data_IF_952254876437
#
_entry.id   IF_952254876437
#
_cell.length_a   1.000
_cell.length_b   1.000
_cell.length_c   1.000
_cell.angle_alpha   90.00
_cell.angle_beta   90.00
_cell.angle_gamma   90.00
#
_symmetry.space_group_name_H-M   'P 1'
#
loop_
_entity.id
_entity.type
_entity.pdbx_description
1 polymer ?
#
# COMPACT_ATOMS: atom_id res chain seq x y z
N UNK A 1 57.33 -27.35 -11.22
CA UNK A 1 56.96 -26.18 -10.60
C UNK A 1 56.18 -25.91 -12.16
N UNK A 2 55.00 -25.90 -12.21
CA UNK A 2 54.14 -25.17 -13.33
C UNK A 2 53.00 -24.56 -12.58
N UNK A 3 52.57 -23.19 -13.12
CA UNK A 3 51.32 -22.89 -12.74
C UNK A 3 50.72 -22.30 -14.40
N UNK A 4 49.70 -23.09 -14.70
CA UNK A 4 48.97 -22.83 -15.67
C UNK A 4 47.52 -21.46 -15.73
N UNK A 5 47.43 -21.08 -16.48
CA UNK A 5 46.47 -20.70 -16.69
C UNK A 5 45.22 -20.92 -17.32
N UNK A 6 44.06 -20.84 -16.58
CA UNK A 6 43.03 -20.57 -17.71
C UNK A 6 41.60 -20.92 -17.28
N UNK A 7 40.92 -19.71 -17.59
CA UNK A 7 39.42 -19.97 -17.80
C UNK A 7 37.79 -20.06 -17.21
N UNK A 8 37.37 -19.35 -17.27
CA UNK A 8 36.00 -19.56 -17.65
C UNK A 8 34.90 -20.94 -17.19
N UNK A 9 34.19 -19.74 -16.06
CA UNK A 9 32.84 -20.77 -16.06
C UNK A 9 31.39 -19.77 -16.09
N UNK A 10 30.99 -19.55 -17.24
CA UNK A 10 29.46 -18.95 -16.86
C UNK A 10 28.73 -19.82 -16.42
N UNK A 11 27.88 -20.25 -15.38
CA UNK A 11 26.77 -20.54 -15.23
C UNK A 11 25.43 -20.23 -15.58
N UNK A 12 25.08 -21.33 -16.55
CA UNK A 12 23.64 -20.92 -17.19
C UNK A 12 22.71 -21.02 -15.53
N UNK A 13 21.97 -18.96 -16.62
CA UNK A 13 20.19 -19.13 -15.81
C UNK A 13 19.64 -20.41 -16.25
N UNK A 14 19.09 -21.57 -15.98
CA UNK A 14 18.23 -22.48 -16.01
C UNK A 14 16.65 -21.49 -16.06
N UNK A 15 16.03 -21.42 -16.63
CA UNK A 15 14.41 -21.20 -17.09
C UNK A 15 13.71 -21.99 -16.57
N UNK A 16 13.24 -22.42 -15.28
CA UNK A 16 12.51 -23.42 -14.80
C UNK A 16 10.92 -22.80 -15.27
N UNK A 17 10.55 -23.56 -16.65
CA UNK A 17 9.09 -23.41 -17.01
C UNK A 17 8.64 -24.33 -16.09
N UNK A 18 7.42 -23.91 -15.20
CA UNK A 18 7.02 -24.46 -14.02
C UNK A 18 5.38 -24.84 -15.90
N UNK A 19 5.32 -26.24 -16.16
CA UNK A 19 4.59 -26.60 -16.60
C UNK A 19 3.27 -26.65 -15.78
N UNK A 20 2.02 -25.98 -15.51
CA UNK A 20 0.88 -26.39 -15.00
C UNK A 20 0.09 -27.31 -15.96
N UNK A 21 0.19 -28.91 -15.27
CA UNK A 21 -1.33 -29.29 -15.71
C UNK A 21 -2.55 -29.09 -15.40
N UNK A 22 -3.15 -28.45 -16.58
CA UNK A 22 -4.75 -28.77 -16.62
C UNK A 22 -5.27 -29.47 -17.11
N UNK A 23 -5.88 -30.08 -15.81
CA UNK A 23 -6.85 -31.20 -16.40
C UNK A 23 -8.15 -30.45 -16.38
N UNK A 24 -8.63 -30.14 -17.58
CA UNK A 24 -10.31 -29.57 -17.79
C UNK A 24 -10.99 -30.23 -17.84
N UNK A 25 -11.65 -31.17 -17.26
CA UNK A 25 -13.41 -31.92 -17.63
C UNK A 25 -14.40 -31.27 -18.58
N UNK A 26 -14.33 -32.25 -19.61
CA UNK A 26 -15.33 -31.53 -20.49
C UNK A 26 -16.88 -31.61 -20.29
N UNK A 27 -17.66 -31.05 -20.52
CA UNK A 27 -18.87 -30.91 -21.01
C UNK A 27 -20.08 -29.26 -21.16
N UNK A 28 -19.60 -29.36 -22.29
CA UNK A 28 -20.51 -29.59 -23.61
C UNK A 28 -21.81 -29.35 -23.80
N UNK A 29 -21.66 -27.97 -24.62
CA UNK A 29 -23.09 -27.63 -25.74
C UNK A 29 -22.70 -25.59 -25.27
N UNK A 30 -22.22 -25.35 -26.30
CA UNK A 30 -22.60 -25.03 -27.79
C UNK A 30 -23.22 -23.95 -27.69
N UNK A 31 -23.41 -22.72 -28.54
CA UNK A 31 -24.05 -22.46 -29.78
C UNK A 31 -23.35 -20.85 -29.99
N UNK A 32 -22.20 -20.86 -30.94
CA UNK A 32 -21.58 -19.92 -31.42
C UNK A 32 -22.18 -20.34 -33.00
N UNK A 33 -22.61 -18.74 -33.69
CA UNK A 33 -23.07 -19.24 -35.49
C UNK A 33 -22.02 -17.35 -35.59
N UNK A 34 -21.15 -17.50 -36.38
CA UNK A 34 -20.86 -16.30 -37.18
C UNK A 34 -20.76 -16.30 -38.91
N UNK A 35 -20.68 -15.64 -39.11
CA UNK A 35 -20.41 -14.94 -40.64
C UNK A 35 -22.02 -14.99 -41.62
N UNK A 36 -21.75 -14.38 -42.77
CA UNK A 36 -20.95 -13.13 -43.72
C UNK A 36 -22.23 -12.72 -44.24
N UNK A 37 -21.50 -11.62 -45.43
CA UNK A 37 -21.77 -10.54 -45.86
C UNK A 37 -22.86 -9.85 -47.43
N UNK A 38 -22.61 -8.93 -47.89
CA UNK A 38 -23.38 -8.56 -48.96
C UNK A 38 -24.44 -7.57 -48.58
N UNK A 39 -24.97 -6.37 -49.59
CA UNK A 39 -24.16 -5.58 -50.55
C UNK A 39 -24.23 -4.19 -50.16
N UNK A 40 -23.96 -3.29 -51.13
CA UNK A 40 -23.92 -1.86 -51.49
C UNK A 40 -25.10 -1.95 -52.46
N UNK A 41 -25.25 -0.54 -51.87
CA UNK A 41 -25.88 0.27 -53.53
C UNK A 41 -25.91 1.86 -52.79
N UNK A 42 -25.64 2.89 -53.65
CA UNK A 42 -26.95 4.09 -53.87
C UNK A 42 -25.97 5.66 -53.17
N UNK A 43 -25.47 6.09 -54.00
CA UNK A 43 -24.78 7.46 -54.04
C UNK A 43 -26.27 8.28 -54.25
N UNK A 44 -26.15 9.48 -53.45
CA UNK A 44 -26.83 10.26 -54.04
C UNK A 44 -26.22 11.92 -53.03
N UNK A 45 -25.65 12.64 -54.18
CA UNK A 45 -25.27 14.03 -53.47
C UNK A 45 -26.57 14.95 -53.56
N UNK A 46 -26.34 16.48 -52.23
CA UNK A 46 -26.23 17.64 -52.61
C UNK A 46 -25.51 18.43 -51.92
N UNK A 47 -24.69 19.15 -52.40
CA UNK A 47 -24.20 20.56 -52.24
C UNK A 47 -24.94 21.83 -52.56
N UNK A 48 -25.40 22.59 -51.77
CA UNK A 48 -26.06 23.91 -52.32
C UNK A 48 -24.17 25.02 -51.96
N UNK A 49 -23.98 25.09 -53.72
CA UNK A 49 -22.94 26.57 -53.64
C UNK A 49 -23.82 27.46 -53.74
N UNK A 50 -22.91 28.58 -53.56
CA UNK A 50 -23.88 30.16 -53.59
C UNK A 50 -22.33 31.06 -54.14
N UNK A 51 -22.44 31.33 -54.84
CA UNK A 51 -21.36 31.86 -56.14
C UNK A 51 -21.12 33.22 -55.77
N UNK A 52 -19.83 33.22 -55.98
CA UNK A 52 -19.13 34.45 -55.55
C UNK A 52 -19.08 35.26 -57.20
N UNK A 53 -19.29 36.63 -57.17
CA UNK A 53 -19.24 37.36 -58.53
C UNK A 53 -18.53 38.73 -58.30
N UNK A 54 -17.41 38.58 -58.60
CA UNK A 54 -16.56 40.00 -58.98
C UNK A 54 -17.06 41.09 -59.83
N UNK A 55 -16.67 42.41 -59.96
CA UNK A 55 -16.33 43.24 -60.45
C UNK A 55 -16.06 44.76 -59.75
N UNK A 56 -15.93 45.80 -59.90
CA UNK A 56 -14.84 46.59 -59.24
C UNK A 56 -15.25 48.60 -59.42
N UNK A 57 -14.99 49.03 -58.38
CA UNK A 57 -14.67 50.12 -58.39
C UNK A 57 -14.32 50.99 -56.91
N UNK A 58 -13.17 51.82 -56.40
CA UNK A 58 -12.70 52.66 -55.92
C UNK A 58 -13.56 53.64 -54.91
N UNK A 59 -13.31 53.71 -53.41
CA UNK A 59 -12.66 54.75 -53.26
C UNK A 59 -11.97 54.66 -51.73
N UNK A 60 -10.88 54.84 -51.64
CA UNK A 60 -9.80 55.50 -50.45
C UNK A 60 -10.47 55.82 -49.16
N UNK A 61 -10.80 55.18 -47.79
CA UNK A 61 -10.36 55.74 -46.73
C UNK A 61 -9.66 55.03 -45.60
N UNK A 62 -8.56 55.05 -45.54
CA UNK A 62 -7.62 54.72 -44.52
C UNK A 62 -7.75 54.89 -43.27
N UNK A 63 -8.81 54.03 -42.17
CA UNK A 63 -9.18 54.60 -40.69
C UNK A 63 -7.41 54.37 -40.42
N UNK A 64 -7.08 54.97 -38.73
CA UNK A 64 -6.04 54.09 -38.25
C UNK A 64 -5.80 52.78 -37.76
N UNK A 65 -4.88 52.35 -37.74
CA UNK A 65 -4.72 50.92 -37.16
C UNK A 65 -4.87 51.48 -35.74
N UNK A 66 -5.85 51.05 -34.95
CA UNK A 66 -5.62 50.76 -33.72
C UNK A 66 -5.12 49.59 -33.08
N UNK A 67 -3.90 50.29 -32.54
CA UNK A 67 -2.82 49.09 -31.40
C UNK A 67 -3.68 48.97 -30.92
N UNK A 68 -3.86 47.10 -30.72
CA UNK A 68 -4.36 46.33 -29.67
C UNK A 68 -3.35 46.46 -29.11
N UNK A 69 -3.35 46.75 -27.79
CA UNK A 69 -2.25 47.15 -26.72
C UNK A 69 -2.94 45.29 -26.67
N UNK A 70 -1.71 44.55 -26.47
CA UNK A 70 -1.37 43.26 -25.88
C UNK A 70 -1.33 43.49 -24.31
N UNK A 71 -2.39 43.54 -23.44
CA UNK A 71 -1.90 43.18 -21.90
C UNK A 71 -1.63 41.65 -22.39
N UNK A 72 -0.49 42.16 -21.76
CA UNK A 72 0.68 40.58 -21.64
C UNK A 72 -0.51 40.52 -20.50
N UNK A 73 -0.33 39.00 -20.44
CA UNK A 73 -1.21 37.74 -19.56
C UNK A 73 -0.31 38.01 -18.11
N UNK A 74 -0.84 38.57 -16.78
CA UNK A 74 -0.29 38.59 -15.94
C UNK A 74 0.55 37.56 -16.36
N UNK A 75 1.61 38.20 -15.38
CA UNK A 75 3.14 36.92 -15.42
C UNK A 75 2.57 35.73 -14.35
N UNK A 76 2.94 34.66 -14.78
CA UNK A 76 2.90 33.56 -14.24
C UNK A 76 3.64 33.72 -12.99
N UNK A 77 2.48 33.87 -11.89
CA UNK A 77 3.02 33.65 -10.31
C UNK A 77 3.34 32.85 -9.75
N UNK A 78 4.87 32.36 -10.58
CA UNK A 78 5.82 31.14 -10.23
C UNK A 78 6.65 31.38 -8.36
N UNK A 79 6.32 30.33 -7.49
CA UNK A 79 7.18 31.57 -6.94
C UNK A 79 8.56 30.04 -7.07
N UNK A 80 9.48 30.62 -6.17
CA UNK A 80 10.98 29.90 -6.46
C UNK A 80 11.30 29.36 -5.02
N UNK A 81 12.37 28.40 -4.96
CA UNK A 81 12.94 28.51 -4.17
C UNK A 81 14.01 27.02 -3.91
N UNK A 82 14.72 26.67 -2.81
CA UNK A 82 15.50 25.57 -2.48
C UNK A 82 15.36 24.21 -1.29
N UNK A 83 15.41 22.80 -1.71
CA UNK A 83 15.30 22.07 -0.51
C UNK A 83 17.03 21.43 -1.01
N UNK A 84 17.49 21.88 -0.36
CA UNK A 84 19.01 21.65 -0.58
C UNK A 84 19.67 22.08 -1.11
N UNK A 85 20.06 21.53 -2.39
CA UNK A 85 21.04 21.32 -3.35
C UNK A 85 19.97 22.01 -4.37
N UNK A 86 19.00 21.30 -4.27
CA UNK A 86 17.77 21.03 -5.85
C UNK A 86 16.91 22.27 -5.51
N UNK A 87 16.51 22.64 -6.36
CA UNK A 87 15.75 24.07 -6.56
C UNK A 87 14.22 23.66 -6.79
N UNK A 88 13.69 24.37 -6.67
CA UNK A 88 11.91 24.29 -7.37
C UNK A 88 11.46 25.09 -7.73
N UNK A 89 10.63 25.34 -8.12
CA UNK A 89 9.40 26.07 -8.57
C UNK A 89 7.96 25.41 -8.50
N UNK A 90 7.02 26.50 -7.89
CA UNK A 90 5.48 26.14 -7.95
C UNK A 90 4.65 27.03 -8.59
N UNK A 91 3.79 26.82 -9.45
CA UNK A 91 3.20 27.65 -10.30
C UNK A 91 1.67 27.77 -9.32
N UNK A 92 0.89 28.67 -8.52
CA UNK A 92 0.28 28.53 -7.89
C UNK A 92 -1.54 28.25 -8.44
N UNK A 93 -1.24 28.75 -10.12
CA UNK A 93 -2.42 28.60 -10.87
C UNK A 93 -2.82 26.99 -11.39
N UNK A 94 -1.66 26.17 -11.51
CA UNK A 94 -1.68 24.54 -11.68
C UNK A 94 -1.69 24.01 -10.35
N UNK A 95 -1.44 24.66 -9.40
CA UNK A 95 -0.84 24.13 -8.18
C UNK A 95 0.08 22.82 -8.22
N UNK A 96 0.73 23.11 -9.52
CA UNK A 96 2.41 21.99 -9.64
C UNK A 96 3.38 22.55 -9.12
N UNK A 97 4.31 21.83 -8.63
CA UNK A 97 5.67 21.97 -8.23
C UNK A 97 6.53 21.12 -8.78
N UNK A 98 7.76 22.04 -10.02
CA UNK A 98 8.58 21.21 -10.12
C UNK A 98 9.72 21.73 -9.50
N UNK A 99 10.61 19.81 -9.09
CA UNK A 99 11.71 20.08 -7.81
C UNK A 99 12.64 19.50 -8.84
N UNK A 100 14.15 19.87 -8.30
CA UNK A 100 15.45 19.16 -9.35
C UNK A 100 14.89 20.26 -10.49
N UNK A 101 14.27 20.98 -10.85
CA UNK A 101 13.95 21.93 -12.05
C UNK A 101 15.48 22.11 -12.90
N UNK A 102 16.38 22.80 -12.45
CA UNK A 102 17.39 23.29 -12.71
C UNK A 102 18.65 22.49 -13.31
N UNK A 103 18.40 21.13 -13.31
CA UNK A 103 19.77 20.13 -13.09
C UNK A 103 19.55 19.20 -11.82
N UNK A 104 20.38 18.31 -12.20
CA UNK A 104 20.29 16.98 -11.21
C UNK A 104 21.04 18.45 -9.96
N UNK A 105 20.92 17.38 -8.92
CA UNK A 105 21.57 17.80 -7.49
C UNK A 105 21.82 17.33 -6.34
N UNK A 106 22.11 17.56 -5.50
CA UNK A 106 22.15 16.56 -4.21
C UNK A 106 21.22 16.67 -3.17
N UNK A 107 20.50 15.59 -2.36
CA UNK A 107 19.26 16.11 -1.79
C UNK A 107 20.12 16.70 -0.11
N UNK A 108 19.54 17.43 0.28
CA UNK A 108 20.38 18.31 2.20
C UNK A 108 20.66 17.18 2.95
N UNK A 109 21.24 17.45 3.77
CA UNK A 109 21.29 17.04 5.73
C UNK A 109 20.09 16.51 6.24
N UNK A 110 20.19 15.16 6.44
CA UNK A 110 19.29 14.57 7.17
C UNK A 110 17.46 15.31 7.47
N UNK A 111 16.92 15.23 7.64
CA UNK A 111 15.33 15.22 8.53
C UNK A 111 14.85 16.61 8.57
N UNK A 112 15.02 17.12 6.69
CA UNK A 112 14.27 18.53 6.66
C UNK A 112 13.25 18.07 5.59
N UNK A 113 11.86 18.52 5.71
CA UNK A 113 10.89 18.39 4.79
C UNK A 113 10.90 19.44 3.24
N UNK A 114 10.79 18.97 2.23
CA UNK A 114 10.26 20.16 1.88
C UNK A 114 9.65 21.13 1.99
N UNK A 115 10.00 22.44 1.73
CA UNK A 115 8.77 23.22 2.19
C UNK A 115 8.41 23.53 3.56
N UNK A 116 9.59 22.88 4.54
CA UNK A 116 9.69 22.55 6.31
C UNK A 116 9.70 24.17 6.62
N UNK A 117 9.42 25.29 5.90
CA UNK A 117 9.73 26.28 7.11
C UNK A 117 8.41 26.94 7.09
N UNK A 118 8.06 27.73 7.83
CA UNK A 118 6.61 28.62 7.98
C UNK A 118 6.04 29.71 6.84
N UNK A 119 7.35 30.04 6.37
CA UNK A 119 6.85 31.23 5.17
C UNK A 119 6.85 30.16 3.84
N UNK A 120 7.19 28.78 3.53
CA UNK A 120 6.21 27.78 2.88
C UNK A 120 5.28 27.15 2.99
N UNK A 121 4.54 27.38 4.57
CA UNK A 121 3.54 26.02 4.79
C UNK A 121 2.53 26.54 3.99
N UNK A 122 2.54 27.80 3.14
CA UNK A 122 1.09 28.11 2.60
C UNK A 122 1.10 27.06 0.68
N UNK A 123 2.57 26.94 0.78
CA UNK A 123 2.62 26.41 -1.01
C UNK A 123 2.51 25.04 0.03
N UNK A 124 3.26 24.00 0.91
CA UNK A 124 3.02 22.77 1.19
C UNK A 124 1.52 22.16 1.23
N UNK A 125 0.46 23.52 1.93
CA UNK A 125 -0.77 22.65 2.35
C UNK A 125 -1.34 22.43 0.79
N UNK A 126 -1.15 23.63 -0.26
CA UNK A 126 -1.88 23.45 -1.21
C UNK A 126 -1.09 22.64 -2.48
N UNK A 127 -0.08 22.72 -2.35
CA UNK A 127 0.69 21.49 -3.37
C UNK A 127 -0.18 20.24 -3.85
N UNK A 128 -0.29 20.07 -5.21
CA UNK A 128 -1.24 19.28 -5.27
C UNK A 128 -0.68 17.63 -6.23
N UNK A 129 0.62 18.54 -7.07
CA UNK A 129 1.52 17.72 -7.77
C UNK A 129 2.94 18.19 -7.25
N UNK A 130 3.28 16.93 -7.44
CA UNK A 130 5.20 17.29 -7.70
C UNK A 130 5.67 16.66 -8.61
N UNK A 131 6.37 17.17 -9.67
CA UNK A 131 7.24 16.36 -10.74
C UNK A 131 8.64 16.60 -10.53
N UNK A 132 9.43 15.86 -10.54
CA UNK A 132 11.04 15.66 -10.13
C UNK A 132 11.35 15.62 -11.73
N UNK A 133 12.59 17.07 -11.99
CA UNK A 133 12.49 16.75 -13.16
C UNK A 133 14.03 16.33 -13.57
N UNK A 134 14.85 16.24 -12.45
CA UNK A 134 16.22 15.40 -12.78
C UNK A 134 16.46 15.07 -11.16
N UNK A 135 17.67 13.82 -11.72
CA UNK A 135 18.21 12.75 -10.99
C UNK A 135 18.56 13.77 -9.54
N UNK A 136 17.99 13.48 -8.15
CA UNK A 136 18.18 13.63 -7.12
C UNK A 136 19.10 12.64 -6.61
N UNK A 137 20.10 12.93 -6.04
CA UNK A 137 21.33 12.05 -5.71
C UNK A 137 21.14 12.14 -4.09
N UNK A 138 20.68 10.90 -3.34
CA UNK A 138 20.67 11.17 -2.16
C UNK A 138 22.07 10.25 -1.21
N UNK A 139 22.76 11.31 -0.68
CA UNK A 139 24.38 11.19 0.66
C UNK A 139 23.80 10.52 1.99
N UNK A 140 22.79 10.35 2.48
CA UNK A 140 22.43 10.40 3.95
C UNK A 140 21.18 9.39 3.81
N UNK A 141 21.03 8.80 4.76
CA UNK A 141 19.81 7.69 4.99
C UNK A 141 18.66 8.15 5.02
N UNK A 142 18.67 9.67 6.08
CA UNK A 142 17.36 10.26 6.33
C UNK A 142 17.05 11.40 5.48
N UNK A 143 17.94 11.84 4.66
CA UNK A 143 17.49 12.45 3.47
C UNK A 143 15.85 12.40 2.64
N UNK A 144 14.84 11.16 3.20
CA UNK A 144 13.96 11.40 2.30
C UNK A 144 12.61 11.53 3.35
N UNK A 145 13.59 11.21 4.78
CA UNK A 145 12.32 11.45 5.97
C UNK A 145 11.70 12.61 5.83
N UNK A 146 10.01 12.78 6.06
CA UNK A 146 9.22 13.74 6.17
C UNK A 146 9.07 14.33 4.99
N UNK A 147 9.85 14.10 3.56
CA UNK A 147 9.90 14.83 2.27
C UNK A 147 8.68 15.37 1.81
N UNK A 148 7.31 14.84 2.00
CA UNK A 148 6.10 15.33 1.75
C UNK A 148 5.04 15.68 2.77
N UNK A 149 5.97 15.40 3.72
CA UNK A 149 4.75 15.85 4.97
C UNK A 149 3.97 16.99 5.44
N UNK A 150 2.88 16.39 5.42
CA UNK A 150 1.75 17.67 5.70
C UNK A 150 1.87 18.19 4.36
N UNK A 151 2.19 17.48 3.23
CA UNK A 151 1.53 18.40 1.90
C UNK A 151 -0.20 17.87 1.83
N UNK A 152 -0.91 18.26 2.67
CA UNK A 152 -2.44 17.86 2.74
C UNK A 152 -3.33 17.86 1.29
N UNK A 153 -2.79 18.50 0.31
CA UNK A 153 -3.51 18.81 -1.31
C UNK A 153 -2.42 17.91 -2.02
N UNK A 154 -1.33 17.41 -1.23
CA UNK A 154 -1.00 16.44 -2.73
C UNK A 154 -1.52 15.04 -2.98
N UNK A 155 -1.50 15.04 -4.28
CA UNK A 155 -2.30 13.86 -4.61
C UNK A 155 -1.20 13.06 -5.87
N UNK A 156 -0.38 13.99 -6.42
CA UNK A 156 0.61 12.84 -7.51
C UNK A 156 2.08 13.21 -7.28
N UNK A 157 2.99 12.27 -7.52
CA UNK A 157 4.23 12.73 -7.37
C UNK A 157 4.99 11.69 -8.51
N UNK A 158 5.33 12.65 -9.46
CA UNK A 158 6.05 11.42 -10.43
C UNK A 158 7.30 12.09 -10.78
N UNK A 159 7.71 10.97 -11.38
CA UNK A 159 9.50 10.64 -11.76
C UNK A 159 10.34 10.34 -9.95
N UNK A 160 9.39 9.88 -8.97
CA UNK A 160 10.05 9.54 -7.98
C UNK A 160 11.38 8.59 -7.76
N UNK A 161 10.95 7.51 -9.28
CA UNK A 161 11.90 7.10 -9.60
C UNK A 161 13.83 7.80 -10.17
N UNK A 162 13.00 9.09 -10.39
CA UNK A 162 14.94 9.90 -10.39
C UNK A 162 15.59 10.19 -8.83
N UNK A 163 14.75 9.84 -7.88
CA UNK A 163 15.71 9.27 -6.28
C UNK A 163 16.97 8.20 -6.63
N UNK A 164 18.07 8.63 -6.23
CA UNK A 164 19.11 7.70 -6.62
C UNK A 164 19.80 7.67 -5.68
N UNK A 165 19.39 6.79 -4.87
CA UNK A 165 19.65 6.05 -3.53
C UNK A 165 21.30 5.35 -3.29
N UNK A 166 22.05 5.05 -4.42
CA UNK A 166 23.27 4.43 -4.78
C UNK A 166 24.07 5.10 -4.61
N UNK A 167 24.26 6.18 -3.97
CA UNK A 167 26.07 6.65 -2.98
C UNK A 167 25.43 7.28 -1.77
N UNK A 168 24.81 6.71 -1.31
CA UNK A 168 24.71 6.27 0.44
C UNK A 168 25.55 5.52 0.51
N UNK A 169 26.35 5.96 2.03
CA UNK A 169 27.10 5.38 3.09
C UNK A 169 26.72 4.38 3.99
N UNK A 170 25.23 4.08 3.91
CA UNK A 170 24.33 3.06 4.88
C UNK A 170 23.77 2.56 3.94
N UNK A 171 23.94 1.13 4.22
CA UNK A 171 22.93 -0.07 3.94
C UNK A 171 21.36 0.29 4.28
N UNK A 172 21.00 1.36 4.67
CA UNK A 172 19.39 1.50 5.10
C UNK A 172 19.04 2.89 4.73
N UNK A 173 17.88 2.82 4.10
CA UNK A 173 17.10 3.83 3.43
C UNK A 173 15.78 4.43 4.21
N UNK A 174 15.45 5.68 4.53
CA UNK A 174 14.57 5.98 5.72
C UNK A 174 13.37 6.59 4.61
N UNK A 175 12.42 6.20 4.44
CA UNK A 175 11.38 6.62 4.30
C UNK A 175 10.59 6.90 5.14
N UNK A 176 10.86 7.15 6.23
CA UNK A 176 9.98 7.61 7.68
C UNK A 176 8.96 9.16 7.48
N UNK A 177 7.67 8.63 7.42
CA UNK A 177 7.01 9.26 7.51
C UNK A 177 6.68 10.51 6.34
N UNK A 178 7.56 9.67 5.25
CA UNK A 178 7.42 10.40 3.79
C UNK A 178 6.35 11.14 3.43
N UNK A 179 5.64 10.39 3.73
CA UNK A 179 3.97 10.44 3.10
C UNK A 179 2.94 11.08 4.10
N UNK A 180 3.23 11.08 5.11
CA UNK A 180 2.60 11.47 6.54
C UNK A 180 1.63 13.08 5.86
N UNK A 181 0.16 12.94 6.47
CA UNK A 181 -0.82 13.66 5.59
C UNK A 181 -1.00 14.55 4.62
N UNK A 182 -0.62 13.01 3.72
CA UNK A 182 -0.64 13.90 2.28
C UNK A 182 -2.05 12.74 1.86
N UNK A 183 -2.47 12.99 0.89
CA UNK A 183 -3.56 12.35 -0.31
C UNK A 183 -2.72 11.43 -1.49
N UNK A 184 -1.30 10.83 -1.31
CA UNK A 184 -1.10 9.90 -1.80
C UNK A 184 -1.42 8.62 -1.99
N UNK A 185 -1.57 7.84 -2.80
CA UNK A 185 -2.19 6.31 -2.81
C UNK A 185 -1.60 5.14 -2.84
N UNK A 186 -0.25 5.16 -3.03
CA UNK A 186 0.64 4.41 -3.44
C UNK A 186 1.25 4.11 -4.73
N UNK A 187 0.71 5.25 -5.76
CA UNK A 187 1.25 4.93 -7.11
C UNK A 187 2.33 5.44 -7.41
N UNK A 188 3.05 6.96 -6.37
CA UNK A 188 4.00 7.35 -6.78
C UNK A 188 5.28 6.14 -6.32
N UNK A 189 4.97 5.13 -6.50
CA UNK A 189 6.02 4.10 -6.05
C UNK A 189 6.53 3.26 -6.95
N UNK A 190 5.52 3.26 -8.19
CA UNK A 190 5.80 2.23 -9.40
C UNK A 190 7.00 2.67 -10.12
N UNK A 191 7.88 3.90 -9.93
CA UNK A 191 8.95 3.90 -10.73
C UNK A 191 9.91 4.23 -9.89
N UNK A 192 10.25 3.95 -8.48
CA UNK A 192 10.76 3.47 -7.62
C UNK A 192 11.44 2.68 -6.93
N UNK A 193 12.98 2.31 -7.28
CA UNK A 193 13.63 1.14 -7.25
C UNK A 193 14.43 1.48 -6.21
N UNK A 194 14.32 0.19 -5.38
CA UNK A 194 15.45 -0.19 -4.01
C UNK A 194 16.14 -1.83 -4.05
N UNK A 195 17.71 -1.52 -4.73
CA UNK A 195 17.88 -3.00 -5.02
C UNK A 195 18.32 -4.07 -3.57
N UNK A 196 19.76 -3.11 -2.92
CA UNK A 196 19.97 -4.02 -1.84
C UNK A 196 19.89 -3.22 -0.85
N UNK A 197 19.60 -1.99 -1.10
CA UNK A 197 19.68 -1.42 0.87
C UNK A 197 18.25 -1.84 1.33
N UNK A 198 18.61 -2.06 3.01
CA UNK A 198 17.18 -2.20 3.42
C UNK A 198 16.00 -0.78 3.45
N UNK A 199 15.00 -0.66 3.90
CA UNK A 199 14.09 -0.14 4.02
C UNK A 199 13.03 0.16 4.88
N UNK A 200 13.51 1.18 5.65
CA UNK A 200 12.40 1.85 6.78
C UNK A 200 11.52 2.38 6.57
N UNK A 201 10.00 2.37 6.77
CA UNK A 201 8.92 2.98 6.40
C UNK A 201 7.89 3.29 7.19
N UNK A 202 8.75 3.15 8.51
CA UNK A 202 7.73 3.65 9.62
C UNK A 202 7.13 4.90 9.27
N UNK A 203 5.73 4.91 10.11
CA UNK A 203 4.93 6.47 9.58
C UNK A 203 4.41 6.57 8.29
N UNK A 204 5.06 5.64 7.27
CA UNK A 204 5.02 6.54 5.63
C UNK A 204 3.90 7.19 5.44
N UNK A 205 2.51 6.74 5.57
CA UNK A 205 1.41 7.26 5.35
C UNK A 205 0.77 7.67 6.62
N UNK A 206 1.40 7.87 7.61
CA UNK A 206 0.61 8.04 9.02
C UNK A 206 -0.09 9.08 8.42
N UNK A 207 -1.22 9.54 9.24
CA UNK A 207 -2.39 10.55 9.02
C UNK A 207 -2.95 10.59 7.60
N UNK A 208 -2.96 9.75 6.96
CA UNK A 208 -3.13 10.07 5.26
C UNK A 208 -5.06 9.92 4.87
N UNK A 209 -4.25 11.60 4.04
CA UNK A 209 -6.17 12.11 3.81
C UNK A 209 -6.14 11.58 2.86
N UNK A 210 -6.10 10.07 2.09
CA UNK A 210 -6.62 9.16 0.99
C UNK A 210 -7.60 8.46 1.60
N UNK A 211 -8.52 8.05 0.75
CA UNK A 211 -9.50 7.24 1.17
C UNK A 211 -9.23 5.70 1.11
N UNK A 212 -8.31 5.70 -0.03
CA UNK A 212 -7.39 4.50 -0.68
C UNK A 212 -6.20 4.39 -1.17
N UNK A 213 -5.27 2.88 -0.16
CA UNK A 213 -4.26 3.67 -0.98
C UNK A 213 -3.98 2.23 -1.35
N UNK A 214 -3.29 1.77 -2.54
CA UNK A 214 -2.53 0.58 -2.86
C UNK A 214 -1.23 0.29 -2.69
N UNK A 215 -0.83 -0.51 -1.30
CA UNK A 215 0.86 -0.44 -1.43
C UNK A 215 1.74 -1.68 -2.56
N UNK A 216 0.13 -2.02 -3.70
CA UNK A 216 1.11 -3.16 -4.51
C UNK A 216 2.31 -2.17 -5.39
N UNK A 217 2.10 -1.35 -5.58
CA UNK A 217 2.95 -0.19 -6.68
C UNK A 217 4.36 -0.40 -6.19
N UNK A 218 4.61 -0.88 -4.37
CA UNK A 218 5.58 -1.03 -3.66
C UNK A 218 6.28 -2.51 -3.95
N UNK A 219 7.36 -2.36 -4.41
CA UNK A 219 7.96 -4.12 -5.15
C UNK A 219 9.40 -3.89 -4.60
N UNK A 220 9.92 -3.07 -3.48
CA UNK A 220 10.94 -3.83 -2.31
C UNK A 220 10.30 -4.34 -1.21
N UNK A 221 9.24 -4.48 -0.57
CA UNK A 221 8.70 -5.33 0.08
C UNK A 221 9.47 -5.84 0.93
N UNK A 222 10.65 -7.11 -0.09
CA UNK A 222 11.89 -7.87 0.53
C UNK A 222 12.52 -7.21 1.39
N UNK A 223 13.03 -5.50 0.89
CA UNK A 223 13.90 -4.93 1.58
C UNK A 223 13.70 -4.29 3.02
N UNK A 224 12.28 -4.64 3.34
CA UNK A 224 11.48 -2.93 4.18
C UNK A 224 11.55 -3.88 5.50
N UNK A 225 12.11 -3.26 6.69
CA UNK A 225 12.11 -3.79 8.17
C UNK A 225 11.39 -3.85 8.98
N UNK A 226 10.75 -2.55 8.86
CA UNK A 226 9.79 -1.89 9.97
C UNK A 226 9.05 -0.81 9.32
N UNK A 227 7.30 -1.53 9.15
CA UNK A 227 6.72 -0.71 9.33
C UNK A 227 5.79 -0.23 10.62
N UNK A 228 5.75 0.31 11.12
CA UNK A 228 5.38 0.90 12.25
C UNK A 228 4.53 2.09 12.16
N UNK A 229 3.52 1.99 12.59
CA UNK A 229 2.99 3.32 12.19
C UNK A 229 2.74 3.53 11.34
N UNK A 230 2.61 2.41 9.76
CA UNK A 230 3.17 2.99 8.68
C UNK A 230 1.66 3.62 7.75
N UNK A 231 0.28 3.21 8.22
CA UNK A 231 -0.93 3.79 7.63
C UNK A 231 -1.99 4.55 8.98
N UNK A 232 -1.16 4.91 10.54
CA UNK A 232 -2.06 4.65 11.60
C UNK A 232 -2.50 6.27 11.67
N UNK A 233 -3.66 6.41 12.26
CA UNK A 233 -4.14 7.53 12.58
C UNK A 233 -4.48 8.08 11.74
N UNK A 234 -5.22 7.10 10.50
CA UNK A 234 -5.78 7.48 9.24
C UNK A 234 -7.15 7.85 9.04
N UNK A 235 -8.04 9.00 9.60
CA UNK A 235 -9.22 8.76 9.88
C UNK A 235 -10.48 8.95 8.65
N UNK A 236 -9.59 8.79 7.15
CA UNK A 236 -10.68 9.41 5.94
C UNK A 236 -10.16 7.82 5.37
N UNK A 237 -9.54 6.76 5.80
CA UNK A 237 -8.87 5.86 5.23
C UNK A 237 -9.49 4.70 4.91
N UNK A 238 -10.28 4.25 3.95
CA UNK A 238 -11.21 2.86 4.35
C UNK A 238 -10.46 1.64 2.98
N UNK A 239 -10.37 1.96 2.71
CA UNK A 239 -9.50 0.77 1.48
C UNK A 239 -8.44 0.57 1.68
N UNK A 240 -7.62 -0.44 1.97
CA UNK A 240 -5.83 -1.07 1.58
C UNK A 240 -5.71 -2.28 0.90
N UNK A 241 -4.81 -1.74 -0.39
CA UNK A 241 -4.17 -3.28 -0.64
C UNK A 241 -2.82 -3.39 -0.28
N UNK A 242 -2.29 -4.17 0.25
CA UNK A 242 -0.89 -4.93 0.59
C UNK A 242 -0.77 -6.33 -0.62
N UNK A 243 0.35 -5.73 -1.05
CA UNK A 243 0.55 -6.79 -2.05
C UNK A 243 1.11 -8.03 -2.04
N UNK A 244 0.77 -9.01 -3.17
CA UNK A 244 1.22 -10.69 -3.28
C UNK A 244 2.82 -10.24 -3.09
N UNK A 245 3.71 -10.14 -2.01
CA UNK A 245 5.15 -10.36 -2.27
C UNK A 245 5.64 -11.20 -0.81
N UNK A 246 6.92 -11.43 -0.79
CA UNK A 246 7.47 -11.80 0.53
C UNK A 246 8.24 -11.18 0.99
N UNK A 247 7.82 -10.59 2.19
CA UNK A 247 8.42 -9.52 3.01
C UNK A 247 9.45 -10.18 3.94
N UNK A 248 10.41 -10.95 3.37
CA UNK A 248 11.70 -11.52 3.93
C UNK A 248 12.43 -11.00 4.93
N UNK A 249 12.53 -9.39 5.54
CA UNK A 249 13.24 -8.19 6.20
C UNK A 249 12.26 -7.99 7.11
N UNK A 250 11.13 -8.05 6.93
CA UNK A 250 10.31 -7.62 7.69
C UNK A 250 10.11 -7.82 9.24
N UNK A 251 10.49 -7.38 10.10
CA UNK A 251 10.40 -7.24 11.55
C UNK A 251 9.18 -7.06 12.50
N UNK A 252 8.88 -5.87 12.18
CA UNK A 252 7.88 -4.93 12.59
C UNK A 252 6.81 -4.50 12.00
N UNK A 253 5.39 -4.67 12.52
CA UNK A 253 4.63 -3.47 12.43
C UNK A 253 2.97 -3.24 12.86
N UNK A 254 4.14 -3.06 14.22
CA UNK A 254 3.83 -2.51 15.41
C UNK A 254 2.57 -1.27 15.11
N UNK A 255 1.23 -0.68 15.25
CA UNK A 255 0.75 0.42 15.59
C UNK A 255 -0.11 0.16 13.52
N UNK A 256 0.29 -1.05 12.92
CA UNK A 256 0.68 -0.45 11.39
C UNK A 256 -0.96 0.03 10.94
N UNK A 257 -1.78 -0.27 11.89
CA UNK A 257 -3.20 0.40 10.96
C UNK A 257 -3.87 1.09 12.08
N UNK A 258 -3.18 1.08 13.45
CA UNK A 258 -3.93 1.17 14.30
C UNK A 258 -4.87 3.21 14.42
N UNK A 259 -5.85 3.30 15.45
CA UNK A 259 -6.64 4.23 15.22
C UNK A 259 -6.87 4.51 13.59
N UNK A 260 -7.14 3.97 12.45
CA UNK A 260 -7.69 3.82 11.71
C UNK A 260 -9.04 3.66 11.94
N UNK A 261 -10.10 4.80 12.02
CA UNK A 261 -11.77 4.09 12.58
C UNK A 261 -12.38 4.04 11.41
N UNK A 262 -12.27 4.52 10.21
CA UNK A 262 -13.10 4.32 9.24
C UNK A 262 -12.42 3.45 7.79
N UNK A 263 -11.86 2.49 8.56
CA UNK A 263 -10.85 1.48 7.79
C UNK A 263 -12.15 0.15 7.76
N UNK A 264 -12.44 -0.33 6.47
CA UNK A 264 -13.10 -1.11 6.28
C UNK A 264 -13.12 -2.15 5.28
N UNK A 265 -11.85 -2.43 4.64
CA UNK A 265 -11.69 -3.11 4.35
C UNK A 265 -9.96 -3.38 4.03
N UNK A 266 -9.51 -4.48 4.42
CA UNK A 266 -8.01 -4.63 4.03
C UNK A 266 -8.10 -5.47 3.42
N UNK A 267 -6.82 -6.06 1.83
CA UNK A 267 -6.77 -6.68 1.46
C UNK A 267 -5.29 -7.09 1.59
N UNK A 268 -5.11 -8.45 2.53
CA UNK A 268 -3.83 -8.85 3.45
C UNK A 268 -3.55 -10.18 1.67
N UNK A 269 -2.09 -9.56 1.37
CA UNK A 269 -2.00 -10.42 0.20
C UNK A 269 0.08 -11.27 0.91
N UNK A 270 0.29 -10.83 1.51
CA UNK A 270 1.66 -10.28 1.75
C UNK A 270 1.96 -11.66 2.86
N UNK A 271 3.24 -12.14 2.30
CA UNK A 271 3.50 -13.51 3.57
C UNK A 271 5.14 -12.44 4.11
N UNK A 272 4.71 -12.73 5.45
CA UNK A 272 5.75 -12.04 6.29
C UNK A 272 6.34 -12.76 7.51
N UNK A 273 7.61 -14.08 6.73
CA UNK A 273 7.95 -15.00 7.73
C UNK A 273 9.10 -14.85 8.57
N UNK A 274 9.23 -13.66 8.58
CA UNK A 274 10.61 -12.86 9.80
C UNK A 274 9.64 -11.74 10.71
N UNK A 275 8.48 -11.79 10.19
CA UNK A 275 7.68 -10.76 11.55
C UNK A 275 7.84 -11.49 12.87
N UNK A 276 8.13 -10.29 13.70
CA UNK A 276 8.36 -10.99 15.13
C UNK A 276 7.04 -9.65 15.97
N UNK A 277 7.31 -8.74 15.53
CA UNK A 277 6.13 -7.59 16.48
C UNK A 277 5.01 -7.75 15.61
N UNK A 278 3.92 -7.78 15.96
CA UNK A 278 2.53 -7.62 15.27
C UNK A 278 1.73 -6.68 16.86
N UNK A 279 2.14 -5.99 17.44
CA UNK A 279 1.72 -5.36 18.43
C UNK A 279 0.60 -4.39 18.01
N UNK A 280 -0.84 -4.18 18.60
CA UNK A 280 -1.56 -3.10 18.69
C UNK A 280 -2.00 -2.89 16.91
N UNK A 281 -1.62 -4.22 15.88
CA UNK A 281 -1.53 -3.77 14.31
C UNK A 281 -2.73 -3.11 13.66
N UNK A 282 -4.01 -3.90 14.15
CA UNK A 282 -5.24 -3.12 13.87
C UNK A 282 -5.97 -2.53 14.98
N UNK A 283 -5.26 -2.34 16.12
CA UNK A 283 -5.81 -1.61 17.31
C UNK A 283 -6.96 -0.22 16.33
N UNK A 284 -8.18 -0.59 17.73
CA UNK A 284 -8.96 0.44 16.94
C UNK A 284 -9.74 0.87 15.69
N UNK A 285 -9.93 -0.12 15.16
CA UNK A 285 -10.23 -0.44 13.75
C UNK A 285 -11.58 -0.66 13.75
N UNK A 286 -12.51 0.71 14.05
CA UNK A 286 -13.73 0.39 14.80
C UNK A 286 -14.72 0.06 13.49
N UNK A 287 -14.73 0.40 12.63
CA UNK A 287 -15.20 0.08 11.06
C UNK A 287 -14.65 -1.25 10.58
N UNK A 288 -13.56 -2.04 10.52
CA UNK A 288 -13.32 -2.96 10.22
C UNK A 288 -14.28 -4.37 10.45
N UNK A 289 -14.80 -4.58 8.95
CA UNK A 289 -15.74 -5.74 9.46
C UNK A 289 -15.30 -6.95 9.03
N UNK A 290 -14.19 -7.25 8.23
CA UNK A 290 -13.77 -8.48 7.68
C UNK A 290 -12.25 -8.51 7.70
N UNK A 291 -11.26 -9.59 8.03
CA UNK A 291 -9.90 -9.65 7.68
C UNK A 291 -9.66 -10.62 7.52
N UNK A 292 -8.42 -10.72 6.30
CA UNK A 292 -8.01 -12.15 6.32
C UNK A 292 -6.51 -12.23 6.28
N UNK A 293 -6.28 -12.68 7.64
CA UNK A 293 -4.68 -12.89 7.57
C UNK A 293 -3.88 -14.50 6.92
N UNK A 294 -5.00 -14.50 6.40
CA UNK A 294 -3.94 -16.09 6.29
C UNK A 294 -2.88 -16.60 5.64
N UNK A 295 -2.27 -15.08 4.87
CA UNK A 295 -1.09 -14.88 4.27
C UNK A 295 0.05 -14.34 5.04
N UNK A 296 -0.41 -14.27 6.45
CA UNK A 296 0.57 -12.77 6.65
C UNK A 296 1.91 -14.43 7.54
N UNK A 297 1.55 -15.51 7.98
CA UNK A 297 2.40 -16.76 7.85
C UNK A 297 3.78 -16.40 8.95
N UNK A 298 4.14 -15.69 9.31
CA UNK A 298 5.08 -15.40 10.45
C UNK A 298 5.58 -16.84 11.17
N UNK A 299 7.08 -17.31 11.00
CA UNK A 299 7.64 -18.39 11.81
C UNK A 299 7.83 -18.06 12.90
N UNK A 300 8.00 -17.04 13.88
CA UNK A 300 7.90 -16.69 14.58
C UNK A 300 7.77 -15.38 15.18
N UNK A 301 6.55 -15.25 15.39
CA UNK A 301 5.53 -14.14 16.16
C UNK A 301 6.01 -13.73 17.47
N UNK A 302 6.72 -13.05 18.17
CA UNK A 302 6.87 -13.39 19.56
C UNK A 302 5.94 -12.12 20.71
N UNK A 303 4.84 -11.11 19.62
CA UNK A 303 4.04 -10.43 20.62
C UNK A 303 3.17 -9.84 19.77
N UNK A 304 2.21 -10.07 19.78
CA UNK A 304 0.67 -9.20 19.45
C UNK A 304 -0.33 -8.91 20.72
N UNK A 305 0.04 -8.10 21.89
CA UNK A 305 -0.28 -7.59 22.36
C UNK A 305 -1.48 -6.36 21.60
N UNK A 306 -2.56 -6.51 22.10
CA UNK A 306 -3.55 -5.22 21.51
C UNK A 306 -4.17 -5.51 20.21
N UNK A 307 -3.38 -6.32 18.93
CA UNK A 307 -3.76 -6.47 17.84
C UNK A 307 -5.01 -6.03 17.48
N UNK A 308 -6.11 -6.62 17.91
CA UNK A 308 -6.98 -6.39 17.54
C UNK A 308 -8.06 -5.30 18.49
N UNK A 309 -7.51 -4.61 19.44
CA UNK A 309 -8.46 -4.41 20.61
C UNK A 309 -9.63 -3.16 20.26
N UNK A 310 -10.60 -2.95 20.71
CA UNK A 310 -11.16 -1.87 20.33
C UNK A 310 -12.33 -2.24 19.28
N UNK A 311 -11.80 -3.28 18.02
CA UNK A 311 -12.46 -3.53 16.71
C UNK A 311 -13.65 -4.33 17.05
N UNK A 312 -14.70 -2.93 17.77
CA UNK A 312 -15.98 -3.19 17.37
C UNK A 312 -16.89 -3.59 16.46
N UNK A 313 -15.96 -3.51 15.07
CA UNK A 313 -16.52 -3.58 13.77
C UNK A 313 -16.18 -4.96 13.78
N UNK A 314 -14.94 -5.69 13.99
CA UNK A 314 -14.64 -6.82 12.80
C UNK A 314 -15.31 -8.22 13.71
N UNK A 315 -16.43 -8.70 12.84
CA UNK A 315 -17.24 -9.77 13.11
C UNK A 315 -16.46 -10.91 12.57
N UNK A 316 -15.61 -10.99 11.67
CA UNK A 316 -15.30 -12.30 10.85
C UNK A 316 -13.61 -11.97 10.66
N UNK A 317 -13.00 -12.91 11.31
CA UNK A 317 -11.70 -12.80 11.39
C UNK A 317 -11.28 -14.45 10.74
N UNK A 318 -9.83 -14.45 9.33
CA UNK A 318 -8.97 -15.54 9.44
C UNK A 318 -7.63 -15.43 9.71
N UNK A 319 -7.58 -16.31 10.35
CA UNK A 319 -5.80 -16.16 10.60
C UNK A 319 -5.12 -17.73 10.11
N UNK A 320 -4.04 -17.53 9.61
CA UNK A 320 -2.94 -18.47 9.13
C UNK A 320 -2.43 -19.36 9.84
N UNK A 321 -1.79 -20.50 9.23
CA UNK A 321 -1.16 -21.54 9.86
C UNK A 321 -0.42 -21.15 11.19
N UNK A 322 0.54 -19.79 10.98
CA UNK A 322 1.17 -19.51 12.42
C UNK A 322 1.01 -18.23 12.99
N UNK A 323 -0.17 -17.93 12.76
CA UNK A 323 -0.73 -16.50 13.11
C UNK A 323 -0.96 -16.81 15.00
N UNK A 324 -0.21 -15.97 15.99
CA UNK A 324 -0.04 -16.04 17.13
C UNK A 324 0.56 -17.46 17.89
N UNK A 325 0.80 -18.92 16.71
CA UNK A 325 0.99 -19.95 17.50
C UNK A 325 2.49 -20.08 18.22
N UNK A 326 3.51 -18.83 18.02
CA UNK A 326 4.69 -19.00 18.21
C UNK A 326 5.02 -18.08 19.46
N UNK A 327 3.92 -17.43 19.81
CA UNK A 327 3.81 -16.89 21.34
C UNK A 327 3.90 -17.37 22.54
N UNK A 328 5.42 -17.14 23.25
CA UNK A 328 5.73 -18.12 24.64
C UNK A 328 5.30 -16.96 25.91
N UNK A 329 5.42 -15.64 25.52
CA UNK A 329 5.55 -15.06 27.18
C UNK A 329 3.67 -14.86 27.15
N UNK A 330 3.16 -15.04 28.36
CA UNK A 330 1.88 -14.20 28.60
C UNK A 330 1.64 -12.78 28.40
N UNK A 331 2.61 -11.60 28.98
CA UNK A 331 2.76 -10.70 29.07
C UNK A 331 2.47 -10.03 27.15
N UNK A 332 3.10 -11.17 26.39
CA UNK A 332 3.01 -10.82 24.56
C UNK A 332 1.74 -11.10 24.34
N UNK A 333 0.44 -11.28 24.98
CA UNK A 333 -0.93 -11.76 24.39
C UNK A 333 -1.67 -10.95 24.85
N UNK A 334 -1.90 -10.17 25.74
CA UNK A 334 -2.60 -9.27 26.46
C UNK A 334 -3.76 -8.73 25.54
N UNK A 335 -4.84 -8.79 25.71
CA UNK A 335 -6.19 -8.11 24.63
C UNK A 335 -5.83 -8.05 23.46
N UNK A 336 -5.57 -9.73 22.92
CA UNK A 336 -5.30 -9.60 21.38
C UNK A 336 -6.56 -9.41 20.79
N UNK A 337 -7.84 -9.99 21.42
CA UNK A 337 -9.30 -10.19 20.89
C UNK A 337 -9.97 -9.00 22.28
N UNK A 338 -9.60 -8.23 22.94
CA UNK A 338 -10.09 -7.43 23.93
C UNK A 338 -11.13 -6.54 23.12
N UNK A 339 -12.42 -6.66 23.46
CA UNK A 339 -13.28 -5.35 22.98
C UNK A 339 -13.88 -5.63 21.42
N UNK A 340 -13.77 -6.86 20.72
CA UNK A 340 -13.53 -7.20 19.40
C UNK A 340 -15.59 -7.70 19.32
N UNK A 341 -15.35 -7.28 17.91
CA UNK A 341 -17.06 -7.59 17.52
C UNK A 341 -17.11 -9.31 16.92
N UNK A 342 -16.15 -10.32 17.33
CA UNK A 342 -15.69 -11.38 16.78
C UNK A 342 -16.91 -12.68 16.83
N UNK A 343 -17.37 -13.10 15.85
CA UNK A 343 -18.78 -14.02 15.87
C UNK A 343 -18.68 -14.83 14.63
N UNK A 344 -17.26 -14.86 13.64
CA UNK A 344 -16.81 -15.67 12.96
C UNK A 344 -15.35 -15.71 13.31
N UNK A 345 -14.92 -16.70 13.32
CA UNK A 345 -13.37 -17.10 13.40
C UNK A 345 -12.80 -17.87 13.04
N UNK A 346 -11.44 -18.43 11.92
CA UNK A 346 -11.26 -19.05 11.41
C UNK A 346 -9.62 -19.57 11.71
N UNK A 347 -9.22 -20.03 12.55
CA UNK A 347 -7.82 -20.57 12.93
C UNK A 347 -7.13 -21.73 13.54
N UNK A 348 -5.89 -21.95 13.41
CA UNK A 348 -5.63 -23.68 13.43
C UNK A 348 -6.09 -24.07 14.44
N UNK A 349 -6.16 -25.34 14.86
CA UNK A 349 -5.79 -25.76 16.80
C UNK A 349 -4.63 -25.46 17.39
N UNK A 350 -3.60 -25.64 16.76
CA UNK A 350 -2.45 -25.51 17.56
C UNK A 350 -2.70 -23.82 17.91
N UNK A 351 -2.70 -22.59 17.36
CA UNK A 351 -3.09 -21.53 17.71
C UNK A 351 -4.60 -21.18 19.14
N UNK A 352 -5.67 -22.08 18.41
CA UNK A 352 -6.47 -22.18 19.45
C UNK A 352 -5.61 -22.86 21.29
N UNK A 353 -5.32 -23.88 21.01
CA UNK A 353 -4.65 -24.21 22.18
C UNK A 353 -3.59 -23.40 22.89
N UNK A 354 -3.05 -22.79 22.10
CA UNK A 354 -1.62 -21.77 22.83
C UNK A 354 -2.41 -20.61 23.63
N UNK A 355 -3.12 -20.19 22.62
CA UNK A 355 -3.89 -18.74 23.10
C UNK A 355 -4.89 -19.36 24.28
N UNK A 356 -5.45 -20.58 24.80
CA UNK A 356 -6.11 -21.22 26.10
C UNK A 356 -5.14 -21.16 26.82
N UNK A 357 -3.94 -21.34 26.93
CA UNK A 357 -3.04 -21.27 27.87
C UNK A 357 -2.58 -20.34 28.98
N UNK A 358 -3.26 -19.06 28.23
CA UNK A 358 -2.46 -17.83 27.99
C UNK A 358 -4.17 -17.27 28.93
N UNK A 359 -5.21 -17.65 29.02
CA UNK A 359 -6.52 -17.69 29.50
C UNK A 359 -6.47 -17.75 30.77
N UNK A 360 -7.04 -16.55 31.73
CA UNK A 360 -7.20 -16.30 33.06
C UNK A 360 -5.26 -15.99 33.85
N UNK A 361 -4.83 -15.60 32.92
CA UNK A 361 -3.49 -15.08 33.13
C UNK A 361 -3.76 -13.64 32.61
N UNK A 362 -4.22 -13.30 31.13
CA UNK A 362 -4.21 -12.24 30.82
C UNK A 362 -5.82 -12.16 30.34
N UNK A 363 -6.10 -11.05 30.50
CA UNK A 363 -7.08 -10.23 29.36
C UNK A 363 -7.47 -10.38 28.57
N UNK A 364 -8.58 -10.72 27.92
CA UNK A 364 -8.79 -10.52 26.78
C UNK A 364 -8.33 -10.91 25.49
N UNK A 365 -7.58 -12.33 25.99
CA UNK A 365 -6.94 -13.17 24.61
C UNK A 365 -7.49 -14.31 23.85
N UNK A 366 -8.93 -14.28 24.25
CA UNK A 366 -9.65 -15.12 23.43
C UNK A 366 -11.07 -14.41 22.89
N UNK A 367 -11.60 -14.31 21.91
CA UNK A 367 -12.61 -13.65 21.18
C UNK A 367 -13.86 -14.31 22.04
N UNK A 368 -14.51 -13.07 22.74
CA UNK A 368 -15.54 -13.20 24.06
C UNK A 368 -14.96 -14.10 25.21
N UNK A 369 -15.86 -14.78 26.16
CA UNK A 369 -15.88 -15.92 27.46
C UNK A 369 -15.51 -17.16 27.36
N UNK A 370 -15.12 -17.55 28.22
CA UNK A 370 -15.10 -18.97 28.52
C UNK A 370 -16.28 -19.70 28.10
N UNK A 371 -17.62 -18.46 28.56
CA UNK A 371 -18.87 -20.04 28.37
C UNK A 371 -19.47 -19.22 27.07
N UNK A 372 -18.87 -18.85 26.26
CA UNK A 372 -19.41 -18.72 24.89
C UNK A 372 -19.40 -20.11 23.95
N UNK A 373 -20.74 -20.28 23.47
CA UNK A 373 -20.78 -21.77 23.05
C UNK A 373 -20.52 -20.98 21.20
N UNK A 374 -19.49 -22.14 20.20
CA UNK A 374 -18.98 -21.94 18.99
C UNK A 374 -19.34 -23.42 18.36
N UNK A 375 -19.84 -23.19 16.98
CA UNK A 375 -20.25 -24.12 16.38
C UNK A 375 -19.45 -24.37 15.17
N UNK A 376 -19.14 -25.25 14.98
CA UNK A 376 -18.11 -25.53 13.71
C UNK A 376 -17.76 -26.63 13.41
N UNK A 377 -17.20 -27.19 12.62
CA UNK A 377 -17.09 -28.15 11.84
C UNK A 377 -15.18 -28.75 11.24
N UNK A 378 -15.08 -30.35 11.88
CA UNK A 378 -13.46 -30.46 11.91
C UNK A 378 -13.73 -31.11 10.00
N UNK A 379 -12.57 -30.91 9.54
CA UNK A 379 -12.57 -31.11 8.12
C UNK A 379 -12.83 -33.15 7.92
N UNK A 380 -12.68 -34.13 9.16
CA UNK A 380 -13.35 -35.26 9.43
C UNK A 380 -14.67 -35.63 9.97
N UNK A 381 -15.18 -34.57 10.14
CA UNK A 381 -16.38 -34.57 10.55
C UNK A 381 -17.40 -34.60 9.73
N UNK A 382 -18.52 -35.70 10.24
CA UNK A 382 -19.48 -35.47 9.00
C UNK A 382 -20.45 -34.38 9.81
N UNK A 383 -20.72 -34.05 10.78
CA UNK A 383 -21.63 -33.17 11.84
C UNK A 383 -20.81 -31.85 12.06
N UNK A 384 -21.61 -31.09 12.05
CA UNK A 384 -21.46 -29.74 12.83
C UNK A 384 -21.07 -30.30 14.47
N UNK A 385 -20.41 -29.41 15.64
CA UNK A 385 -20.28 -29.83 16.58
C UNK A 385 -20.36 -28.44 16.81
N UNK A 386 -20.88 -28.15 18.32
CA UNK A 386 -21.09 -26.89 19.34
C UNK A 386 -20.54 -26.94 20.43
N UNK A 387 -19.14 -26.24 20.67
CA UNK A 387 -18.40 -26.08 21.83
C UNK A 387 -17.72 -25.65 22.52
N UNK A 388 -17.78 -25.10 23.62
CA UNK A 388 -16.79 -23.80 24.13
C UNK A 388 -15.25 -23.49 23.44
N UNK A 389 -14.40 -22.56 24.14
CA UNK A 389 -12.93 -22.66 23.74
C UNK A 389 -11.90 -24.09 24.40
N UNK A 390 -12.51 -23.92 25.57
CA UNK A 390 -11.61 -25.26 26.28
C UNK A 390 -12.19 -26.58 25.17
N UNK A 391 -13.09 -26.67 24.89
CA UNK A 391 -13.45 -28.45 24.24
C UNK A 391 -12.88 -28.61 22.72
N UNK A 392 -12.93 -27.03 22.30
CA UNK A 392 -12.09 -27.10 20.63
C UNK A 392 -10.77 -27.19 20.59
N UNK A 393 -10.45 -26.41 21.51
CA UNK A 393 -8.49 -26.42 21.74
C UNK A 393 -8.24 -27.48 22.12
N UNK A 394 -8.71 -28.83 22.75
CA UNK A 394 -8.48 -29.83 23.25
C UNK A 394 -9.01 -30.92 22.66
N UNK A 395 -9.82 -30.91 21.60
CA UNK A 395 -10.46 -31.40 20.50
C UNK A 395 -9.20 -32.46 19.79
N UNK A 396 -9.36 -33.81 19.87
CA UNK A 396 -8.12 -34.80 19.58
C UNK A 396 -9.04 -34.87 18.04
N UNK A 397 -8.18 -35.02 17.63
CA UNK A 397 -8.30 -35.81 15.42
C UNK A 397 -8.55 -35.14 14.60
N UNK A 398 -7.91 -33.57 14.84
CA UNK A 398 -7.46 -32.15 13.62
C UNK A 398 -6.28 -32.65 13.87
N UNK A 399 -5.79 -32.59 12.55
CA UNK A 399 -4.26 -32.31 12.55
C UNK A 399 -4.07 -30.67 12.53
N UNK A 400 -2.75 -30.74 13.36
CA UNK A 400 -2.92 -29.30 14.46
C UNK A 400 -2.58 -28.09 13.58
N UNK A 401 -2.55 -28.35 12.15
CA UNK A 401 -2.18 -26.88 11.24
C UNK A 401 -3.38 -27.04 10.30
N UNK A 402 -4.60 -27.76 10.56
CA UNK A 402 -5.96 -27.74 9.64
C UNK A 402 -6.54 -26.28 10.34
N UNK A 403 -7.37 -25.63 9.39
CA UNK A 403 -7.55 -24.07 9.91
C UNK A 403 -9.22 -24.62 10.48
N UNK A 404 -10.03 -24.65 11.20
CA UNK A 404 -11.03 -24.60 12.29
C UNK A 404 -12.14 -23.21 11.81
N UNK A 405 -13.34 -23.08 11.20
CA UNK A 405 -13.96 -21.85 10.86
C UNK A 405 -14.96 -22.46 12.72
N UNK A 406 -14.95 -21.34 13.46
CA UNK A 406 -16.05 -21.35 14.32
C UNK A 406 -16.91 -20.30 14.91
N UNK A 407 -18.16 -20.23 14.33
CA UNK A 407 -19.01 -19.06 14.69
C UNK A 407 -19.98 -19.06 15.89
N UNK A 408 -20.44 -17.90 16.26
CA UNK A 408 -20.68 -17.58 17.61
C UNK A 408 -22.26 -18.24 17.53
N UNK A 409 -22.60 -19.02 18.79
CA UNK A 409 -23.94 -18.94 19.12
C UNK A 409 -24.46 -18.02 19.57
N UNK A 410 -25.55 -17.34 19.21
CA UNK A 410 -26.38 -16.48 20.05
C UNK A 410 -27.26 -16.74 20.59
#
# INVERSE_FOLDING_TARGET
MQTHSSLLSKVAMGVVSAAMVLSAMICGSAHAQSLTPSDELGVDSNQHALRVEQDPAQSSNVLPVQQINTEEAPARAVTEGKWGGCTWTYDSSTRTMHLAHAGACDATVPGKNLLGKDSTAAIRRNVQTIIIDNTITVLYAQSLQSLFKQAHSLQHVQGLGNIDTTQMHTDVVSLQGMCSETQLDGSEFEDFYIDDQLVDVRDLYRGTLATQIDLSHITFWHNITDSSYMLAESDDLHDVVVPWEDAYNLQHATFMFADDTDLYNVKWLLRTPNLTDANSMFRHCTNLRQLDLTKMLPQRLETAQYMFYEDYGLTNLKLGRLALGNISNAENVQYIFGDTGVDSITMPHEAMHRLLAFHGIQPGVLPSSMRTLWRGKLSDCANEKTQNWEQWANEDGSASWEPVTLVRVV
#
